data_IF_845638533723
#
_entry.id   IF_845638533723
#
_cell.length_a   1.000
_cell.length_b   1.000
_cell.length_c   1.000
_cell.angle_alpha   90.00
_cell.angle_beta   90.00
_cell.angle_gamma   90.00
#
_symmetry.space_group_name_H-M   'P 1'
#
loop_
_entity.id
_entity.type
_entity.pdbx_description
1 polymer ?
#
# COMPACT_ATOMS: atom_id res chain seq x y z
N UNK A 1 -18.32 -33.40 79.32
CA UNK A 1 -18.05 -33.35 78.17
C UNK A 1 -17.21 -32.32 78.32
N UNK A 2 -16.55 -31.64 78.26
CA UNK A 2 -15.27 -32.43 77.48
C UNK A 2 -14.52 -31.22 76.96
N UNK A 3 -13.26 -30.84 77.76
CA UNK A 3 -12.36 -29.84 77.56
C UNK A 3 -11.83 -30.04 76.29
N UNK A 4 -11.79 -31.17 75.74
CA UNK A 4 -11.11 -31.67 74.67
C UNK A 4 -11.60 -30.74 73.39
N UNK A 5 -12.77 -30.88 73.20
CA UNK A 5 -13.85 -29.99 72.34
C UNK A 5 -13.34 -29.03 71.79
N UNK A 6 -13.35 -28.29 72.98
CA UNK A 6 -13.01 -26.38 72.78
C UNK A 6 -11.47 -26.11 72.14
N UNK A 7 -10.74 -26.96 72.79
CA UNK A 7 -9.38 -27.05 72.29
C UNK A 7 -8.70 -27.33 70.53
N UNK A 8 -9.73 -28.38 70.72
CA UNK A 8 -9.48 -28.85 68.95
C UNK A 8 -10.04 -28.02 67.79
N UNK A 9 -11.06 -26.71 68.33
CA UNK A 9 -12.24 -25.81 67.77
C UNK A 9 -11.30 -24.70 67.60
N UNK A 10 -10.60 -24.43 68.37
CA UNK A 10 -9.80 -23.60 68.59
C UNK A 10 -8.28 -23.36 67.93
N UNK A 11 -7.68 -24.63 67.98
CA UNK A 11 -6.31 -24.92 67.28
C UNK A 11 -6.67 -24.87 65.91
N UNK A 12 -7.84 -25.19 65.52
CA UNK A 12 -8.22 -25.88 64.19
C UNK A 12 -8.45 -24.15 63.03
N UNK A 13 -8.68 -23.37 64.11
CA UNK A 13 -9.66 -21.71 63.97
C UNK A 13 -8.03 -20.89 63.59
N UNK A 14 -6.82 -21.24 64.59
CA UNK A 14 -5.48 -20.60 64.52
C UNK A 14 -4.79 -21.00 63.46
N UNK A 15 -4.66 -22.18 62.82
CA UNK A 15 -4.43 -23.15 61.61
C UNK A 15 -4.86 -22.13 60.35
N UNK A 16 -6.40 -22.37 60.16
CA UNK A 16 -6.51 -21.57 58.96
C UNK A 16 -6.81 -20.03 58.74
N UNK A 17 -6.29 -19.28 60.19
CA UNK A 17 -5.87 -17.90 59.65
C UNK A 17 -4.28 -17.51 59.27
N UNK A 18 -3.88 -18.43 59.81
CA UNK A 18 -1.81 -18.94 59.12
C UNK A 18 -2.09 -18.94 58.15
N UNK A 19 -3.10 -19.33 57.22
CA UNK A 19 -2.75 -19.91 55.83
C UNK A 19 -3.51 -19.12 54.75
N UNK A 20 -4.66 -18.07 55.15
CA UNK A 20 -5.40 -17.09 54.69
C UNK A 20 -4.35 -15.64 53.92
N UNK A 21 -3.20 -15.48 55.29
CA UNK A 21 -2.39 -14.68 54.55
C UNK A 21 -1.53 -14.61 53.76
N UNK A 22 -0.95 -16.06 53.40
CA UNK A 22 0.46 -16.54 52.23
C UNK A 22 -0.93 -16.49 51.10
N UNK A 23 -1.74 -17.12 51.26
CA UNK A 23 -3.17 -17.11 49.84
C UNK A 23 -3.75 -15.53 49.92
N UNK A 24 -4.07 -14.93 50.18
CA UNK A 24 -4.50 -13.43 50.13
C UNK A 24 -3.15 -13.05 49.32
N UNK A 25 -2.03 -13.26 49.88
CA UNK A 25 -0.97 -12.44 48.68
C UNK A 25 -0.87 -13.09 47.37
N UNK A 26 -0.84 -14.36 47.15
CA UNK A 26 -0.15 -15.25 45.90
C UNK A 26 -2.10 -14.94 45.06
N UNK A 27 -3.10 -14.26 45.80
CA UNK A 27 -4.09 -14.20 44.99
C UNK A 27 -4.14 -12.57 44.52
N UNK A 28 -3.67 -12.07 45.28
CA UNK A 28 -3.26 -9.79 44.99
C UNK A 28 -2.01 -10.46 43.69
N UNK A 29 -1.22 -11.14 43.55
CA UNK A 29 -0.11 -11.02 43.05
C UNK A 29 -0.44 -11.99 41.42
N UNK A 30 -1.22 -13.15 41.70
CA UNK A 30 -2.00 -13.48 40.43
C UNK A 30 -3.24 -12.38 39.54
N UNK A 31 -3.98 -11.77 40.48
CA UNK A 31 -4.40 -10.39 40.16
C UNK A 31 -3.59 -9.48 39.31
N UNK A 32 -2.76 -9.05 39.91
CA UNK A 32 -1.86 -8.19 39.23
C UNK A 32 -1.04 -8.40 38.07
N UNK A 33 -0.72 -9.71 37.92
CA UNK A 33 -0.55 -10.28 37.13
C UNK A 33 -1.38 -10.81 35.85
N UNK A 34 -2.62 -10.82 35.99
CA UNK A 34 -4.07 -11.07 35.27
C UNK A 34 -4.01 -9.89 34.58
N UNK A 35 -4.19 -8.69 35.68
CA UNK A 35 -4.27 -7.07 34.58
C UNK A 35 -3.50 -6.94 33.65
N UNK A 36 -1.63 -6.90 34.23
CA UNK A 36 -0.89 -6.87 32.96
C UNK A 36 -0.85 -7.67 31.60
N UNK A 37 -1.59 -8.93 31.69
CA UNK A 37 -1.27 -9.25 30.55
C UNK A 37 -2.82 -9.67 30.10
N UNK A 38 -3.58 -9.02 30.55
CA UNK A 38 -4.85 -8.69 29.78
C UNK A 38 -4.85 -6.99 29.03
N UNK A 39 -4.03 -6.45 29.49
CA UNK A 39 -3.64 -5.44 28.84
C UNK A 39 -2.53 -5.08 27.90
N UNK A 40 -2.11 -6.26 27.92
CA UNK A 40 -0.96 -6.33 26.69
C UNK A 40 -1.80 -7.49 25.65
N UNK A 41 -3.05 -7.35 25.52
CA UNK A 41 -3.68 -7.78 24.22
C UNK A 41 -3.43 -6.85 22.77
N UNK A 42 -2.88 -7.42 22.13
CA UNK A 42 -2.58 -6.77 20.92
C UNK A 42 -4.21 -6.85 20.23
N UNK A 43 -4.24 -4.80 20.51
CA UNK A 43 -5.78 -4.21 19.64
C UNK A 43 -5.59 -4.57 17.84
N UNK A 44 -6.38 -5.39 17.34
CA UNK A 44 -6.58 -5.63 16.04
C UNK A 44 -6.63 -4.17 15.40
N UNK A 45 -6.06 -3.70 14.79
CA UNK A 45 -5.84 -2.62 14.12
C UNK A 45 -5.78 -2.71 12.16
N UNK A 46 -6.11 -1.54 11.95
CA UNK A 46 -6.15 -1.07 10.66
C UNK A 46 -6.03 0.30 9.93
N UNK A 47 -5.69 -0.13 8.38
CA UNK A 47 -5.43 1.04 7.88
C UNK A 47 -6.19 1.12 6.66
N UNK A 48 -6.98 2.74 6.10
CA UNK A 48 -7.98 2.26 4.61
C UNK A 48 -6.63 2.63 3.81
N UNK A 49 -5.92 1.44 3.03
CA UNK A 49 -5.13 1.68 1.82
C UNK A 49 -5.61 2.83 0.82
N UNK A 50 -6.89 3.44 1.13
CA UNK A 50 -7.31 3.89 -0.48
C UNK A 50 -7.13 5.32 0.04
N UNK A 51 -7.37 5.53 1.30
CA UNK A 51 -7.56 7.05 1.94
C UNK A 51 -5.78 7.34 2.10
N UNK A 52 -4.59 6.16 2.39
CA UNK A 52 -3.19 6.45 2.41
C UNK A 52 -2.90 6.97 0.97
N UNK A 53 -3.21 6.17 0.14
CA UNK A 53 -3.03 6.41 -1.53
C UNK A 53 -3.67 7.83 -1.53
N UNK A 54 -4.35 8.20 -1.60
CA UNK A 54 -5.29 9.69 -2.07
C UNK A 54 -5.11 10.56 -1.21
N UNK A 55 -4.36 10.33 0.28
CA UNK A 55 -3.80 11.27 1.03
C UNK A 55 -1.86 11.61 0.94
N UNK A 56 -1.31 10.67 0.51
CA UNK A 56 -0.28 10.38 0.80
C UNK A 56 0.28 11.30 -0.51
N UNK A 57 1.19 12.78 -0.07
CA UNK A 57 1.72 13.85 -0.76
C UNK A 57 2.89 13.25 -2.40
N UNK A 58 3.71 12.21 -1.94
CA UNK A 58 4.74 11.35 -2.58
C UNK A 58 3.37 10.94 -3.68
N UNK A 59 2.55 10.09 -3.58
CA UNK A 59 1.50 9.54 -4.50
C UNK A 59 1.46 10.36 -5.45
N UNK A 60 1.23 11.93 -5.58
CA UNK A 60 0.67 13.01 -5.80
C UNK A 60 1.89 13.54 -6.99
N UNK A 61 3.19 13.36 -6.58
CA UNK A 61 4.22 13.60 -6.96
C UNK A 61 4.57 12.46 -7.99
N UNK A 62 4.64 11.49 -7.33
CA UNK A 62 5.23 10.19 -8.78
C UNK A 62 3.64 10.00 -9.59
N UNK A 63 2.71 10.15 -9.70
CA UNK A 63 1.56 10.21 -10.33
C UNK A 63 1.95 11.53 -11.72
N UNK A 64 2.34 12.50 -11.09
CA UNK A 64 2.59 13.72 -12.17
C UNK A 64 3.66 13.48 -12.90
N UNK A 65 4.54 12.71 -12.26
CA UNK A 65 5.75 12.45 -13.07
C UNK A 65 5.65 11.29 -14.30
N UNK A 66 5.09 10.55 -13.50
CA UNK A 66 4.11 9.16 -14.84
C UNK A 66 3.80 9.95 -15.45
N UNK A 67 2.63 10.88 -15.68
CA UNK A 67 1.41 11.29 -16.91
C UNK A 67 2.45 12.41 -17.46
N UNK A 68 3.59 13.52 -16.94
CA UNK A 68 4.41 13.89 -17.65
C UNK A 68 5.07 13.63 -18.88
N UNK A 69 5.69 11.96 -18.61
CA UNK A 69 6.34 10.93 -18.70
C UNK A 69 5.59 10.48 -20.45
N UNK A 70 4.40 9.78 -19.92
CA UNK A 70 3.34 9.30 -20.69
C UNK A 70 2.92 10.66 -21.51
N UNK A 71 2.66 11.73 -21.27
CA UNK A 71 2.67 12.81 -22.52
C UNK A 71 3.65 12.51 -23.52
N UNK A 72 4.82 12.50 -23.05
CA UNK A 72 6.21 12.85 -23.81
C UNK A 72 6.18 12.11 -24.95
N UNK A 73 6.10 10.58 -24.47
CA UNK A 73 5.95 9.21 -24.99
C UNK A 73 4.74 9.13 -26.36
N UNK A 74 3.78 9.79 -25.51
CA UNK A 74 2.55 10.06 -26.58
C UNK A 74 2.95 11.14 -27.85
N UNK A 75 3.53 12.26 -27.27
CA UNK A 75 3.18 12.89 -28.66
C UNK A 75 4.64 12.64 -29.84
N UNK A 76 5.42 12.11 -28.88
CA UNK A 76 6.66 11.16 -29.88
C UNK A 76 5.72 10.55 -30.87
N UNK A 77 4.43 9.59 -30.37
CA UNK A 77 4.33 8.68 -31.81
C UNK A 77 3.54 9.91 -32.34
N UNK A 78 2.62 10.74 -31.68
CA UNK A 78 1.47 11.99 -32.27
C UNK A 78 2.46 12.28 -33.73
N UNK A 79 3.62 12.53 -33.17
CA UNK A 79 4.43 13.08 -34.28
C UNK A 79 4.94 12.75 -35.35
N UNK A 80 5.21 10.81 -35.06
CA UNK A 80 5.59 10.14 -36.04
C UNK A 80 4.09 9.85 -37.16
N UNK A 81 3.79 9.80 -36.34
CA UNK A 81 2.15 9.40 -37.77
C UNK A 81 1.84 10.68 -38.39
N UNK A 82 1.72 12.03 -37.60
CA UNK A 82 1.73 13.23 -38.35
C UNK A 82 2.58 13.38 -39.38
N UNK A 83 4.17 13.11 -39.50
CA UNK A 83 5.09 12.94 -40.52
C UNK A 83 4.81 12.18 -41.36
N UNK A 84 4.13 10.85 -41.46
CA UNK A 84 4.13 9.86 -42.35
C UNK A 84 2.46 10.37 -42.56
N UNK A 85 1.61 10.81 -42.42
CA UNK A 85 0.17 10.94 -42.97
C UNK A 85 0.63 12.23 -44.02
N UNK A 86 1.51 13.20 -43.71
CA UNK A 86 2.23 14.43 -44.76
C UNK A 86 3.00 13.72 -45.97
N UNK A 87 3.99 12.79 -45.66
CA UNK A 87 4.57 12.20 -46.30
C UNK A 87 3.29 11.53 -47.71
N UNK A 88 2.25 10.59 -46.92
CA UNK A 88 1.41 10.03 -47.73
C UNK A 88 0.66 11.11 -48.64
N UNK A 89 0.24 11.82 -48.27
CA UNK A 89 -0.19 13.31 -48.76
C UNK A 89 0.63 13.66 -50.13
N UNK A 90 1.87 13.84 -49.91
CA UNK A 90 2.38 14.30 -50.14
C UNK A 90 3.03 13.19 -52.11
N UNK A 91 3.26 12.25 -51.52
CA UNK A 91 3.02 11.14 -52.61
C UNK A 91 1.77 10.64 -53.27
N UNK A 92 0.51 11.25 -53.00
CA UNK A 92 -0.31 10.52 -53.54
C UNK A 92 -0.62 11.88 -54.03
N UNK A 93 -0.40 13.65 -54.07
CA UNK A 93 -0.12 14.43 -54.90
C UNK A 93 0.47 14.55 -56.21
N UNK A 94 1.83 13.66 -55.78
CA UNK A 94 2.69 13.47 -56.99
C UNK A 94 2.46 12.25 -57.73
N UNK A 95 1.53 11.27 -57.74
CA UNK A 95 1.75 10.48 -58.12
C UNK A 95 1.98 10.25 -59.53
N UNK A 96 1.04 10.71 -60.20
CA UNK A 96 0.98 11.22 -61.90
C UNK A 96 2.43 11.38 -62.29
N UNK A 97 3.33 12.15 -61.80
CA UNK A 97 4.60 12.75 -62.05
C UNK A 97 5.89 11.48 -61.30
N UNK A 98 5.17 10.67 -60.92
CA UNK A 98 6.65 9.75 -61.03
C UNK A 98 6.85 8.27 -61.92
N UNK A 99 7.97 7.91 -62.44
CA UNK A 99 8.27 7.02 -62.91
C UNK A 99 7.73 5.29 -62.19
N UNK A 100 7.36 4.47 -63.32
CA UNK A 100 7.30 3.23 -62.40
C UNK A 100 7.67 3.03 -61.47
N UNK A 101 9.44 2.78 -61.48
CA UNK A 101 10.25 2.56 -60.46
C UNK A 101 10.14 3.53 -59.67
N UNK A 102 10.19 4.75 -59.30
CA UNK A 102 10.00 5.46 -58.02
C UNK A 102 8.49 5.17 -57.12
N UNK A 103 7.28 4.85 -58.20
CA UNK A 103 6.42 4.62 -57.17
C UNK A 103 6.69 3.24 -56.87
N UNK A 104 7.00 2.71 -57.48
CA UNK A 104 7.39 1.32 -56.40
C UNK A 104 8.47 1.70 -55.30
N UNK A 105 9.25 2.44 -55.41
CA UNK A 105 10.18 2.92 -54.14
C UNK A 105 9.47 3.63 -53.08
N UNK A 106 8.84 4.52 -53.52
CA UNK A 106 7.94 5.35 -52.55
C UNK A 106 6.55 4.62 -51.75
N UNK A 107 6.25 3.32 -52.47
CA UNK A 107 5.32 2.71 -51.87
C UNK A 107 5.65 1.90 -50.81
N UNK A 108 6.99 0.84 -51.00
CA UNK A 108 8.03 0.16 -50.02
C UNK A 108 8.23 0.87 -49.13
N UNK A 109 8.76 2.15 -49.26
CA UNK A 109 9.59 3.04 -48.05
C UNK A 109 8.46 3.28 -47.07
N UNK A 110 6.96 4.45 -47.80
CA UNK A 110 5.76 4.25 -46.94
C UNK A 110 5.12 3.07 -45.47
N UNK A 111 5.32 1.70 -46.69
CA UNK A 111 4.52 0.66 -46.20
C UNK A 111 5.80 0.36 -44.83
N UNK A 112 6.78 0.42 -44.69
CA UNK A 112 7.83 0.06 -43.99
C UNK A 112 8.06 0.91 -43.19
N UNK A 113 7.67 2.48 -43.52
CA UNK A 113 7.57 3.37 -42.03
C UNK A 113 6.14 3.11 -41.65
N UNK A 114 4.81 2.76 -42.30
CA UNK A 114 4.04 2.65 -41.58
C UNK A 114 4.24 1.31 -40.68
N UNK A 115 4.67 0.19 -40.78
CA UNK A 115 5.03 -0.87 -40.00
C UNK A 115 6.06 -0.58 -38.80
N UNK A 116 6.62 0.45 -39.01
CA UNK A 116 8.00 1.04 -38.19
C UNK A 116 6.60 2.04 -37.22
N UNK A 117 6.12 2.78 -37.32
CA UNK A 117 5.24 3.44 -36.64
C UNK A 117 4.16 2.45 -35.76
N UNK A 118 3.52 1.21 -36.23
CA UNK A 118 2.89 0.51 -35.81
C UNK A 118 3.53 -0.09 -34.56
N UNK A 119 4.82 -0.69 -34.75
CA UNK A 119 5.65 -1.74 -34.02
C UNK A 119 6.30 -0.32 -32.60
N UNK A 120 6.49 0.87 -33.23
CA UNK A 120 6.66 1.67 -32.14
C UNK A 120 5.60 2.25 -31.28
N UNK A 121 4.36 2.46 -31.79
CA UNK A 121 3.60 2.58 -30.79
C UNK A 121 3.20 1.31 -29.87
N UNK A 122 2.78 -0.06 -30.22
CA UNK A 122 2.89 -0.98 -29.92
C UNK A 122 3.85 -0.92 -28.32
N UNK A 123 5.39 -1.15 -29.06
CA UNK A 123 6.26 -0.73 -28.12
C UNK A 123 6.48 0.37 -26.65
N UNK A 124 5.88 1.56 -27.20
CA UNK A 124 5.25 2.88 -26.53
C UNK A 124 3.72 2.50 -25.35
N UNK A 125 3.10 1.78 -25.63
CA UNK A 125 1.94 1.19 -24.76
C UNK A 125 2.49 0.83 -24.03
N UNK A 126 2.98 -0.44 -24.36
CA UNK A 126 4.05 -1.46 -23.13
C UNK A 126 4.69 -0.64 -22.35
N UNK A 127 5.59 0.39 -22.80
CA UNK A 127 6.56 1.56 -21.77
C UNK A 127 5.46 2.10 -20.52
N UNK A 128 4.04 2.70 -21.25
CA UNK A 128 3.25 3.25 -20.44
C UNK A 128 2.95 2.18 -19.18
N UNK A 129 2.82 1.30 -19.51
CA UNK A 129 1.64 0.50 -18.71
C UNK A 129 2.95 -0.23 -17.67
N UNK A 130 4.24 -0.44 -18.28
CA UNK A 130 5.49 -0.66 -17.06
C UNK A 130 5.70 0.34 -16.64
N UNK A 131 5.65 1.48 -16.65
CA UNK A 131 6.11 2.81 -15.70
C UNK A 131 4.76 3.34 -15.08
N UNK A 132 3.22 3.17 -15.02
CA UNK A 132 2.35 3.18 -14.21
C UNK A 132 2.60 2.15 -13.12
N UNK A 133 2.64 0.53 -13.61
CA UNK A 133 3.19 -0.64 -12.68
C UNK A 133 4.10 -0.38 -11.78
N UNK A 134 5.17 0.48 -12.15
CA UNK A 134 6.84 0.85 -11.15
C UNK A 134 6.21 1.97 -10.24
N UNK A 135 5.22 3.38 -10.86
CA UNK A 135 4.71 4.41 -10.04
C UNK A 135 4.08 3.76 -8.85
N UNK A 136 3.11 3.34 -9.46
CA UNK A 136 2.01 2.67 -8.20
C UNK A 136 2.94 1.56 -7.26
N UNK A 137 3.48 0.66 -7.63
CA UNK A 137 4.65 -0.53 -6.81
C UNK A 137 5.78 0.58 -6.03
N UNK A 138 5.84 1.89 -6.15
CA UNK A 138 7.08 2.65 -5.33
C UNK A 138 5.90 3.08 -4.56
N UNK A 139 4.86 3.56 -4.78
CA UNK A 139 3.87 4.21 -3.73
C UNK A 139 3.64 3.30 -2.75
N UNK A 140 3.10 2.08 -3.17
CA UNK A 140 2.83 0.75 -2.59
C UNK A 140 3.86 0.24 -0.64
N UNK A 141 4.76 0.17 -1.75
CA UNK A 141 6.04 0.27 -0.84
C UNK A 141 6.58 1.38 0.07
N UNK A 142 6.49 2.45 -0.31
CA UNK A 142 6.92 3.25 0.81
C UNK A 142 5.61 3.25 1.89
N UNK A 143 4.29 3.22 1.74
CA UNK A 143 3.11 2.78 2.70
C UNK A 143 3.54 1.57 3.78
N UNK A 144 3.78 0.49 2.96
CA UNK A 144 4.09 -0.67 3.52
C UNK A 144 5.17 -0.53 4.46
N UNK A 145 6.49 -0.10 4.24
CA UNK A 145 7.83 0.47 4.75
C UNK A 145 7.41 0.88 5.85
N UNK A 146 6.65 2.25 6.13
CA UNK A 146 6.07 2.62 6.78
C UNK A 146 5.35 2.81 7.47
N UNK A 147 4.32 1.46 7.08
CA UNK A 147 3.09 0.64 8.10
C UNK A 147 3.72 -0.58 8.83
N UNK A 148 4.90 -0.92 8.12
CA UNK A 148 5.78 -2.19 8.63
C UNK A 148 6.61 -1.52 10.25
N UNK A 149 6.73 -0.18 9.64
CA UNK A 149 8.09 0.20 11.31
C UNK A 149 6.79 0.83 11.91
N UNK A 150 5.71 1.31 11.51
CA UNK A 150 5.20 1.77 12.51
C UNK A 150 4.41 0.91 13.39
N UNK A 151 4.18 -0.03 12.86
CA UNK A 151 3.91 -1.34 13.59
C UNK A 151 4.76 -1.71 14.68
N UNK A 152 6.19 -2.50 14.62
CA UNK A 152 6.95 -2.70 15.20
C UNK A 152 7.40 -1.77 16.42
N UNK A 153 7.36 -0.32 16.11
CA UNK A 153 7.37 0.43 16.96
C UNK A 153 6.75 1.00 18.09
N UNK A 154 5.31 0.68 17.73
CA UNK A 154 4.14 0.61 18.62
C UNK A 154 3.64 -0.78 19.23
N UNK A 155 4.76 -1.55 18.78
CA UNK A 155 3.77 -3.15 19.35
C UNK A 155 3.04 -4.05 18.58
N UNK A 156 2.46 -3.53 17.80
CA UNK A 156 0.89 -3.95 16.71
C UNK A 156 1.73 -5.46 16.35
N UNK A 157 1.47 -6.36 16.48
CA UNK A 157 1.36 -7.46 15.84
C UNK A 157 1.15 -7.66 14.40
N UNK A 158 -0.28 -7.23 13.96
CA UNK A 158 -0.74 -7.09 12.76
C UNK A 158 -1.88 -5.84 12.68
N UNK A 159 -1.27 -5.31 11.82
CA UNK A 159 -2.17 -3.90 10.77
C UNK A 159 -2.96 -4.23 9.79
N UNK A 160 -4.20 -4.35 9.41
CA UNK A 160 -4.91 -4.77 8.05
C UNK A 160 -4.84 -3.58 7.47
N UNK A 161 -4.80 -3.77 6.31
CA UNK A 161 -5.08 -3.11 5.41
C UNK A 161 -6.62 -3.17 4.70
N UNK A 162 -7.43 -2.26 4.95
CA UNK A 162 -8.78 -2.34 4.50
C UNK A 162 -8.60 -1.51 3.30
N UNK A 163 -9.40 -2.04 1.85
CA UNK A 163 -9.21 -1.52 0.45
C UNK A 163 -10.68 -1.33 0.09
N UNK A 164 -11.81 -1.27 1.23
CA UNK A 164 -13.36 -0.98 1.05
C UNK A 164 -13.88 -2.11 0.31
N UNK A 165 -13.08 -3.03 -0.66
CA UNK A 165 -13.80 -4.22 -1.18
C UNK A 165 -14.23 -5.23 -0.13
N UNK A 166 -15.06 -4.70 1.25
CA UNK A 166 -15.42 -6.30 2.06
C UNK A 166 -14.19 -6.68 2.56
N UNK A 167 -12.86 -6.70 3.27
CA UNK A 167 -12.12 -7.01 3.40
C UNK A 167 -11.92 -7.02 4.94
N UNK A 168 -12.32 -5.88 5.45
CA UNK A 168 -12.70 -5.29 6.74
C UNK A 168 -14.11 -5.17 6.82
N UNK A 169 -15.34 -5.79 7.21
CA UNK A 169 -16.93 -5.13 7.12
C UNK A 169 -17.07 -4.07 8.42
N UNK A 170 -16.38 -4.61 9.56
CA UNK A 170 -16.79 -3.54 11.00
C UNK A 170 -15.11 -3.63 11.77
N UNK A 171 -15.02 -2.07 11.60
CA UNK A 171 -14.08 -2.11 12.26
C UNK A 171 -14.52 -0.92 13.74
N UNK A 172 -14.02 -0.84 14.92
CA UNK A 172 -14.23 0.36 15.65
C UNK A 172 -13.24 1.38 15.64
N UNK A 173 -13.83 2.72 15.50
CA UNK A 173 -13.28 3.59 15.13
C UNK A 173 -11.70 3.64 16.12
N UNK A 174 -11.74 3.33 17.20
CA UNK A 174 -9.98 3.43 17.77
C UNK A 174 -9.09 2.76 17.12
N UNK A 175 -9.43 1.64 16.33
CA UNK A 175 -8.97 0.27 15.50
C UNK A 175 -7.87 1.08 14.13
N UNK A 176 -8.94 2.19 13.77
CA UNK A 176 -8.30 3.32 12.94
C UNK A 176 -7.03 3.61 12.71
N UNK A 177 -5.77 3.47 12.08
CA UNK A 177 -5.06 3.80 12.02
C UNK A 177 -4.74 4.95 11.15
N UNK A 178 -5.39 5.17 10.01
CA UNK A 178 -5.62 5.75 8.47
C UNK A 178 -5.10 7.24 8.75
N UNK A 179 -5.34 8.02 9.94
CA UNK A 179 -4.80 9.36 10.25
C UNK A 179 -3.68 9.38 10.91
N UNK A 180 -3.11 9.02 11.51
CA UNK A 180 -1.73 8.70 12.15
C UNK A 180 -0.91 8.29 11.01
N UNK A 181 -0.83 7.16 10.67
CA UNK A 181 0.34 6.58 9.30
C UNK A 181 0.13 7.92 8.49
N UNK A 182 -0.74 8.36 8.02
CA UNK A 182 -1.19 9.09 6.87
C UNK A 182 -0.03 10.61 7.32
N UNK A 183 -0.20 11.01 8.41
CA UNK A 183 0.30 12.33 8.87
C UNK A 183 1.69 11.64 8.87
N UNK A 184 2.54 10.86 10.01
CA UNK A 184 3.37 10.54 9.41
C UNK A 184 4.36 9.62 8.55
N UNK A 185 3.48 9.20 7.14
CA UNK A 185 4.45 8.97 5.81
C UNK A 185 4.21 10.88 5.59
N UNK A 186 3.33 11.59 5.46
CA UNK A 186 3.47 12.85 4.84
C UNK A 186 4.87 13.24 5.42
N UNK A 187 4.63 13.37 6.97
CA UNK A 187 5.78 14.15 7.78
C UNK A 187 7.27 13.38 6.97
N UNK A 188 7.66 12.41 7.01
CA UNK A 188 8.90 11.79 6.85
C UNK A 188 9.03 11.78 5.33
N UNK A 189 8.13 11.96 4.53
CA UNK A 189 8.20 12.31 2.76
C UNK A 189 8.91 14.32 3.25
N UNK A 190 8.62 14.92 3.73
CA UNK A 190 8.85 16.12 3.77
C UNK A 190 10.16 16.65 4.84
N UNK A 191 10.54 15.35 5.19
CA UNK A 191 11.72 15.48 5.82
C UNK A 191 12.80 15.33 5.41
N UNK A 192 12.53 14.46 3.86
CA UNK A 192 13.51 13.90 3.30
C UNK A 192 14.02 15.20 1.90
#
# INVERSE_FOLDING_TARGET
MSVNSIQVKYKNSTRMKKLSFPLAVVATLLSIGSFFYTQNSSELVYVDVNKLLDGYKRTKLVRAEFEAKAKTLKSNVDSLVTGWQKELKEYEKNRSSYSKKELALKQELLGNKQQQINNYQQAIQKQVQEEDKKASQTVINDINDFVKEYGKKNGHKIIFGASGSGNIMYADENSDLTAIVLEGLNKEFEGK
#
